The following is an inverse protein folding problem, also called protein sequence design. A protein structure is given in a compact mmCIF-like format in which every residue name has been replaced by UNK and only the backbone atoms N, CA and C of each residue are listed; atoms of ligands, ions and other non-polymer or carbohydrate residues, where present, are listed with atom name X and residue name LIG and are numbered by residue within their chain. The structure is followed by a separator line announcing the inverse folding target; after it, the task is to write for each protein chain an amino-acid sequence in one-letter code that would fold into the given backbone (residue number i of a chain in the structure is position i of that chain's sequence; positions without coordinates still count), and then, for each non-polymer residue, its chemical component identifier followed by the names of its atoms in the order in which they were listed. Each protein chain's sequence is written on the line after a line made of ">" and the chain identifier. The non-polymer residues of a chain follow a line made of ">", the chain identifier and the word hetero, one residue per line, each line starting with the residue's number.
data_IF_185744207239
#
_entry.id   IF_185744207239
#
_cell.length_a   1.000
_cell.length_b   1.000
_cell.length_c   1.000
_cell.angle_alpha   90.00
_cell.angle_beta   90.00
_cell.angle_gamma   90.00
#
_symmetry.space_group_name_H-M   'P 1'
#
loop_
_entity.id
_entity.type
_entity.pdbx_description
1 polymer ?
#
# COMPACT_ATOMS: atom_id res chain seq x y z
N UNK A 1 -33.32 -21.71 -37.65
CA UNK A 1 -33.33 -21.64 -36.21
C UNK A 1 -31.92 -22.28 -35.68
N UNK A 2 -31.16 -22.68 -36.33
CA UNK A 2 -29.83 -23.09 -35.83
C UNK A 2 -28.79 -22.02 -35.85
N UNK A 3 -28.81 -20.92 -36.51
CA UNK A 3 -28.01 -19.92 -36.44
C UNK A 3 -28.44 -18.70 -35.71
N UNK A 4 -29.67 -18.36 -35.18
CA UNK A 4 -29.67 -17.68 -34.66
C UNK A 4 -29.37 -17.92 -32.66
N UNK A 5 -29.58 -18.99 -32.76
CA UNK A 5 -29.07 -19.27 -31.38
C UNK A 5 -27.85 -19.17 -30.90
N UNK A 6 -26.80 -19.75 -31.97
CA UNK A 6 -25.25 -19.28 -31.65
C UNK A 6 -24.71 -18.03 -32.04
N UNK A 7 -25.43 -17.21 -32.27
CA UNK A 7 -25.68 -15.90 -32.57
C UNK A 7 -25.66 -15.28 -30.98
N UNK A 8 -26.96 -15.45 -30.53
CA UNK A 8 -27.49 -15.51 -29.21
C UNK A 8 -26.17 -15.84 -27.88
N UNK A 9 -26.01 -16.95 -28.32
CA UNK A 9 -24.54 -17.73 -27.15
C UNK A 9 -23.40 -16.82 -27.62
N UNK A 10 -22.97 -16.22 -28.15
CA UNK A 10 -21.86 -15.40 -28.95
C UNK A 10 -21.70 -13.71 -28.15
N UNK A 11 -23.00 -13.42 -28.21
CA UNK A 11 -23.59 -11.47 -27.43
C UNK A 11 -23.37 -12.35 -25.75
N UNK A 12 -24.23 -13.22 -25.84
CA UNK A 12 -24.10 -13.58 -24.24
C UNK A 12 -23.01 -13.93 -23.64
N UNK A 13 -21.62 -15.04 -24.42
CA UNK A 13 -20.66 -14.87 -23.86
C UNK A 13 -19.65 -13.78 -24.33
N UNK A 14 -19.81 -12.60 -25.32
CA UNK A 14 -18.94 -11.33 -25.45
C UNK A 14 -19.29 -10.63 -23.63
N UNK A 15 -20.44 -10.68 -23.60
CA UNK A 15 -20.92 -9.61 -22.04
C UNK A 15 -20.48 -10.47 -21.00
N UNK A 16 -20.32 -11.36 -20.91
CA UNK A 16 -19.89 -11.89 -19.18
C UNK A 16 -18.17 -11.30 -19.11
N UNK A 17 -17.62 -11.68 -20.07
CA UNK A 17 -15.97 -11.09 -20.02
C UNK A 17 -15.99 -9.75 -19.68
N UNK A 18 -16.92 -8.71 -20.04
CA UNK A 18 -16.72 -7.50 -20.18
C UNK A 18 -17.26 -6.74 -18.08
N UNK A 19 -17.61 -7.89 -17.60
CA UNK A 19 -17.91 -7.34 -16.04
C UNK A 19 -17.07 -8.00 -14.88
N UNK A 20 -16.30 -8.70 -15.28
CA UNK A 20 -15.29 -9.17 -14.45
C UNK A 20 -14.15 -7.69 -13.61
N UNK A 21 -15.38 -7.34 -12.51
CA UNK A 21 -14.31 -6.61 -12.07
C UNK A 21 -13.02 -6.80 -11.38
N UNK A 22 -12.08 -6.27 -10.90
CA UNK A 22 -10.84 -6.48 -10.73
C UNK A 22 -10.52 -6.97 -9.45
N UNK A 23 -10.04 -8.01 -9.07
CA UNK A 23 -10.79 -8.23 -7.52
C UNK A 23 -8.86 -8.49 -6.91
N UNK A 24 -8.54 -7.22 -5.86
CA UNK A 24 -7.21 -7.43 -5.42
C UNK A 24 -7.08 -8.98 -4.63
N UNK A 25 -6.13 -9.58 -5.07
CA UNK A 25 -5.61 -11.22 -4.84
C UNK A 25 -4.95 -11.02 -3.50
N UNK A 26 -4.43 -9.78 -3.05
CA UNK A 26 -3.23 -9.49 -2.08
C UNK A 26 -3.00 -8.25 -1.76
N UNK A 27 -2.04 -7.68 -1.06
CA UNK A 27 -1.60 -6.37 -0.62
C UNK A 27 -0.56 -6.90 0.17
N UNK A 28 0.93 -6.33 -0.49
CA UNK A 28 2.16 -6.34 0.50
C UNK A 28 2.54 -4.77 0.43
N UNK A 29 3.13 -4.77 1.83
CA UNK A 29 3.53 -3.38 1.89
C UNK A 29 4.91 -3.32 2.67
N UNK A 30 6.04 -2.81 2.45
CA UNK A 30 7.03 -2.43 2.59
C UNK A 30 7.26 -1.01 2.91
N UNK A 31 7.35 -0.75 4.20
CA UNK A 31 7.55 0.78 4.97
C UNK A 31 8.64 1.01 5.97
N UNK A 32 9.39 2.04 5.68
CA UNK A 32 9.92 2.70 6.52
C UNK A 32 9.17 2.82 7.99
N UNK A 33 9.85 2.98 9.12
CA UNK A 33 9.00 3.93 10.81
C UNK A 33 9.25 5.32 9.75
N UNK A 34 8.35 5.98 10.90
CA UNK A 34 7.97 6.97 10.42
C UNK A 34 8.97 7.75 11.14
N UNK A 35 8.56 9.65 11.30
CA UNK A 35 9.25 10.30 11.71
C UNK A 35 10.41 9.93 13.63
N UNK A 36 11.21 10.14 13.68
CA UNK A 36 11.62 9.56 14.98
C UNK A 36 13.08 10.41 15.41
N UNK A 37 13.41 10.42 17.14
CA UNK A 37 14.65 10.95 17.94
C UNK A 37 15.75 10.16 17.05
N UNK A 38 17.16 11.07 17.04
CA UNK A 38 18.01 10.39 16.73
C UNK A 38 18.64 9.20 17.49
N UNK A 39 19.56 8.17 17.23
CA UNK A 39 19.69 7.16 18.04
C UNK A 39 20.30 7.37 18.89
N UNK A 40 21.69 8.01 18.11
CA UNK A 40 22.72 9.06 19.55
C UNK A 40 22.91 10.09 19.21
N UNK A 41 24.22 11.37 19.59
CA UNK A 41 24.57 12.14 19.42
C UNK A 41 25.75 11.93 19.59
N UNK A 42 26.90 12.84 18.19
CA UNK A 42 27.73 13.12 18.19
C UNK A 42 28.96 13.56 19.35
N UNK A 43 30.17 13.95 19.34
CA UNK A 43 30.34 14.39 20.58
C UNK A 43 30.45 15.57 20.90
N UNK A 44 30.73 16.56 19.44
CA UNK A 44 30.70 18.25 19.49
C UNK A 44 29.30 18.78 19.13
N UNK A 45 27.88 17.60 19.66
CA UNK A 45 26.50 18.31 18.76
C UNK A 45 26.15 19.86 19.89
N UNK A 46 25.91 20.52 19.12
CA UNK A 46 26.17 21.90 20.10
C UNK A 46 24.70 21.79 20.91
N UNK A 47 23.30 20.77 20.21
CA UNK A 47 22.02 20.18 20.93
C UNK A 47 22.10 19.15 21.82
N UNK A 48 23.43 18.23 22.29
CA UNK A 48 23.10 17.55 22.92
C UNK A 48 22.34 17.50 24.28
N UNK A 49 21.91 18.55 24.93
CA UNK A 49 21.33 18.08 26.03
C UNK A 49 19.82 18.54 25.54
N UNK A 50 19.20 18.92 24.04
CA UNK A 50 17.66 18.70 23.66
C UNK A 50 17.08 16.83 24.24
N UNK A 51 16.54 17.39 24.90
CA UNK A 51 15.32 16.23 25.15
C UNK A 51 13.95 15.58 24.28
N UNK A 52 14.79 15.00 23.86
CA UNK A 52 13.73 14.61 22.35
C UNK A 52 12.33 14.35 23.20
N UNK A 53 11.33 14.37 23.07
CA UNK A 53 9.69 13.87 23.52
C UNK A 53 10.45 12.09 23.43
N UNK A 54 9.83 11.39 24.44
CA UNK A 54 10.15 9.55 24.49
C UNK A 54 11.67 9.24 24.22
N UNK A 55 12.50 10.06 24.09
CA UNK A 55 13.81 10.22 24.55
C UNK A 55 14.57 9.45 23.08
N UNK A 56 15.93 9.21 23.30
CA UNK A 56 16.43 8.87 22.03
C UNK A 56 15.80 7.59 21.01
N UNK A 57 15.70 7.17 19.58
CA UNK A 57 14.62 6.64 18.61
C UNK A 57 13.45 7.04 18.59
N UNK A 58 13.14 7.16 19.70
CA UNK A 58 11.44 6.87 20.19
C UNK A 58 10.85 7.95 19.02
N UNK A 59 9.41 7.11 18.28
CA UNK A 59 8.58 7.95 17.22
C UNK A 59 7.93 9.22 17.73
N UNK A 60 7.85 10.42 16.82
CA UNK A 60 7.82 11.68 17.21
C UNK A 60 6.11 11.65 17.06
N UNK A 61 5.42 11.89 18.12
CA UNK A 61 3.96 12.17 18.80
C UNK A 61 3.19 12.50 17.07
#
# INVERSE_FOLDING_TARGET
>A
MRSVGLFIVLIVSCFQYGLAEGVVKGVALLFRHGDRAPLASYPEDPYANYSWPGGFGALSP
#
